data_IF_161213223728
#
_entry.id   IF_161213223728
#
_cell.length_a   1.000
_cell.length_b   1.000
_cell.length_c   1.000
_cell.angle_alpha   90.00
_cell.angle_beta   90.00
_cell.angle_gamma   90.00
#
_symmetry.space_group_name_H-M   'P 1'
#
loop_
_entity.id
_entity.type
_entity.pdbx_description
1 polymer ?
#
# COMPACT_ATOMS: atom_id res chain seq x y z
N UNK A 1 -17.42 6.90 -32.85
CA UNK A 1 -16.40 6.86 -31.65
C UNK A 1 -16.93 6.67 -31.08
N UNK A 2 -16.61 5.32 -30.01
CA UNK A 2 -17.39 5.40 -28.43
C UNK A 2 -16.18 3.62 -28.02
N UNK A 3 -14.88 4.00 -28.03
CA UNK A 3 -14.37 3.15 -27.59
C UNK A 3 -13.56 3.80 -26.48
N UNK A 4 -13.04 4.94 -26.25
CA UNK A 4 -12.24 5.62 -26.24
C UNK A 4 -12.64 6.00 -24.47
N UNK A 5 -14.41 5.81 -24.03
CA UNK A 5 -14.95 6.70 -23.04
C UNK A 5 -14.45 5.10 -21.94
N UNK A 6 -14.55 4.11 -22.57
CA UNK A 6 -14.60 3.09 -21.51
C UNK A 6 -13.36 2.38 -21.03
N UNK A 7 -12.09 2.75 -22.06
CA UNK A 7 -10.79 2.90 -21.18
C UNK A 7 -10.79 3.56 -19.78
N UNK A 8 -10.89 4.81 -20.07
CA UNK A 8 -10.63 5.39 -19.15
C UNK A 8 -11.62 5.41 -17.47
N UNK A 9 -12.84 5.26 -17.47
CA UNK A 9 -13.58 4.47 -16.36
C UNK A 9 -13.02 3.14 -15.98
N UNK A 10 -12.41 2.44 -16.34
CA UNK A 10 -11.88 1.11 -15.62
C UNK A 10 -10.86 1.46 -15.04
N UNK A 11 -9.95 2.42 -15.50
CA UNK A 11 -8.70 2.46 -14.68
C UNK A 11 -9.13 3.67 -13.59
N UNK A 12 -9.84 4.59 -13.99
CA UNK A 12 -10.10 5.59 -12.77
C UNK A 12 -10.78 4.97 -11.75
N UNK A 13 -11.54 3.88 -11.95
CA UNK A 13 -12.61 2.70 -10.50
C UNK A 13 -11.69 2.13 -10.35
N UNK A 14 -10.50 1.43 -10.56
CA UNK A 14 -9.49 1.00 -10.34
C UNK A 14 -8.10 1.59 -9.13
N UNK A 15 -7.93 3.00 -9.51
CA UNK A 15 -7.11 3.77 -8.82
C UNK A 15 -8.18 4.18 -7.47
N UNK A 16 -9.61 4.51 -7.76
CA UNK A 16 -10.15 5.15 -7.04
C UNK A 16 -10.59 3.82 -5.64
N UNK A 17 -10.51 2.42 -6.15
CA UNK A 17 -10.34 1.00 -5.39
C UNK A 17 -9.06 0.89 -3.99
N UNK A 18 -8.49 1.20 -4.74
CA UNK A 18 -7.04 1.21 -4.06
C UNK A 18 -6.26 2.19 -3.25
N UNK A 19 -6.93 3.32 -3.80
CA UNK A 19 -7.27 4.75 -2.30
C UNK A 19 -7.94 4.84 -1.78
N UNK A 20 -9.27 3.84 -1.87
CA UNK A 20 -10.30 3.51 -0.78
C UNK A 20 -9.49 2.73 0.06
N UNK A 21 -9.19 1.44 -0.29
CA UNK A 21 -8.08 0.82 0.89
C UNK A 21 -6.88 1.28 1.38
N UNK A 22 -6.67 2.02 0.60
CA UNK A 22 -5.12 2.57 1.88
C UNK A 22 -6.07 3.41 3.08
N UNK A 23 -6.98 4.34 2.52
CA UNK A 23 -7.42 5.09 3.31
C UNK A 23 -8.05 4.48 4.69
N UNK A 24 -8.73 3.17 4.12
CA UNK A 24 -9.40 2.33 4.68
C UNK A 24 -8.76 1.84 6.19
N UNK A 25 -6.94 1.62 5.50
CA UNK A 25 -6.03 0.89 6.20
C UNK A 25 -5.53 1.65 7.29
N UNK A 26 -5.09 2.98 6.82
CA UNK A 26 -5.20 4.26 7.44
C UNK A 26 -5.79 4.21 8.38
N UNK A 27 -7.43 4.26 8.53
CA UNK A 27 -7.89 4.91 9.54
C UNK A 27 -8.42 4.06 10.32
N UNK A 28 -7.93 2.26 10.08
CA UNK A 28 -7.88 1.00 10.79
C UNK A 28 -6.59 0.99 11.78
N UNK A 29 -5.54 1.52 11.44
CA UNK A 29 -4.09 1.75 11.75
C UNK A 29 -4.20 3.25 13.08
N UNK A 30 -5.10 3.84 12.41
CA UNK A 30 -5.25 4.92 13.40
C UNK A 30 -3.61 6.18 13.76
N UNK A 31 -3.62 6.51 14.84
CA UNK A 31 -2.40 6.78 15.37
C UNK A 31 -0.91 6.19 14.84
N UNK A 32 -0.99 4.93 14.82
CA UNK A 32 0.39 4.38 14.32
C UNK A 32 0.09 4.64 12.91
N UNK A 33 -0.22 4.66 12.05
CA UNK A 33 -0.05 4.88 10.83
C UNK A 33 0.20 6.46 10.54
N UNK A 34 1.72 6.76 10.04
CA UNK A 34 1.91 8.33 10.22
C UNK A 34 2.08 8.26 8.34
N UNK A 35 2.20 7.09 7.71
CA UNK A 35 2.24 7.21 6.13
C UNK A 35 1.59 6.04 5.54
N UNK A 36 1.12 6.18 4.48
CA UNK A 36 0.42 5.15 3.82
C UNK A 36 0.61 5.46 2.24
N UNK A 37 1.24 4.73 0.86
CA UNK A 37 1.51 4.73 -0.11
C UNK A 37 1.40 3.68 -1.07
N UNK A 38 1.23 3.71 -2.34
CA UNK A 38 1.33 2.53 -3.38
C UNK A 38 2.64 3.21 -3.86
N UNK A 39 3.25 2.03 -4.70
CA UNK A 39 4.23 1.69 -5.77
C UNK A 39 4.42 0.85 -6.15
N UNK A 40 3.86 1.41 -7.57
CA UNK A 40 3.98 0.67 -8.97
C UNK A 40 5.73 0.24 -9.65
N UNK A 41 6.04 -0.83 -9.52
CA UNK A 41 7.65 -1.20 -10.07
C UNK A 41 7.32 -2.34 -11.35
N UNK A 42 6.68 -1.89 -12.01
CA UNK A 42 6.35 -2.76 -13.31
C UNK A 42 5.15 -3.08 -13.42
N UNK A 43 5.02 -4.97 -13.27
CA UNK A 43 3.56 -5.14 -13.06
C UNK A 43 3.81 -5.68 -11.58
N UNK A 44 4.58 -5.14 -10.50
CA UNK A 44 4.74 -5.48 -8.92
C UNK A 44 3.95 -4.09 -8.23
N UNK A 45 2.81 -4.06 -7.45
CA UNK A 45 2.26 -3.01 -6.52
C UNK A 45 2.51 -3.46 -5.26
N UNK A 46 3.55 -2.70 -4.59
CA UNK A 46 4.01 -2.13 -3.50
C UNK A 46 2.89 -1.47 -2.68
N UNK A 47 3.05 -1.64 -1.11
CA UNK A 47 2.87 -0.96 0.00
C UNK A 47 3.55 -0.32 0.75
N UNK A 48 3.54 0.94 0.50
CA UNK A 48 4.84 1.63 1.66
C UNK A 48 4.26 2.17 2.77
N UNK A 49 4.07 1.65 4.11
CA UNK A 49 3.80 1.97 5.26
C UNK A 49 4.81 2.89 6.09
N UNK A 50 4.79 4.09 7.11
CA UNK A 50 5.44 4.15 8.21
C UNK A 50 4.41 4.56 9.46
N UNK A 51 4.66 3.03 10.51
CA UNK A 51 3.75 2.53 11.77
C UNK A 51 4.93 3.49 12.73
N UNK A 52 4.41 3.81 14.00
CA UNK A 52 4.86 4.23 15.06
C UNK A 52 4.67 2.91 15.96
N UNK A 53 5.90 2.48 15.92
CA UNK A 53 6.24 0.94 17.62
C UNK A 53 5.11 1.78 18.37
N UNK A 54 6.10 0.51 19.87
CA UNK A 54 5.00 0.29 21.37
C UNK A 54 6.26 1.17 22.01
N UNK A 55 7.75 1.54 21.50
CA UNK A 55 8.14 2.21 22.19
C UNK A 55 8.81 3.71 21.35
N UNK A 56 7.81 4.40 20.23
CA UNK A 56 7.52 5.44 19.49
C UNK A 56 8.61 5.67 18.43
N UNK A 57 9.39 4.64 18.53
CA UNK A 57 9.90 4.02 17.27
C UNK A 57 9.23 4.30 15.95
N UNK A 58 9.92 4.52 14.39
CA UNK A 58 9.52 4.51 13.38
C UNK A 58 9.81 3.04 12.70
N UNK A 59 8.69 2.13 12.33
CA UNK A 59 8.59 0.84 11.42
C UNK A 59 8.43 1.59 9.94
N UNK A 60 9.39 1.18 8.92
CA UNK A 60 9.23 1.32 7.65
C UNK A 60 9.32 0.11 6.71
N UNK A 61 7.60 0.21 6.53
CA UNK A 61 7.40 -1.27 5.76
C UNK A 61 7.11 -1.14 4.19
N UNK A 62 7.88 -2.12 3.97
CA UNK A 62 7.20 -2.19 2.01
C UNK A 62 6.92 -3.59 2.25
N UNK A 63 5.40 -3.34 1.50
CA UNK A 63 4.92 -4.89 1.07
C UNK A 63 4.31 -5.11 0.17
N UNK A 64 4.68 -6.17 -0.66
CA UNK A 64 4.45 -6.30 -2.19
C UNK A 64 3.01 -7.22 -1.76
N UNK A 65 1.74 -6.87 -2.65
CA UNK A 65 0.40 -7.43 -3.13
C UNK A 65 0.99 -8.75 -3.73
N UNK A 66 0.23 -9.91 -4.13
CA UNK A 66 0.65 -10.67 -4.66
C UNK A 66 -0.06 -10.63 -6.10
N UNK A 67 -0.42 -9.47 -6.18
CA UNK A 67 -0.53 -9.61 -7.82
C UNK A 67 -0.56 -8.19 -8.38
N UNK A 68 -0.67 -8.06 -9.79
CA UNK A 68 -0.86 -6.70 -10.64
C UNK A 68 -2.03 -5.86 -10.30
N UNK A 69 -1.80 -4.63 -10.01
CA UNK A 69 -2.56 -3.54 -9.91
C UNK A 69 -4.11 -3.75 -10.30
N UNK A 70 -4.31 -3.80 -11.62
CA UNK A 70 -5.63 -4.83 -12.07
C UNK A 70 -6.34 -5.87 -11.18
N UNK A 71 -5.78 -7.26 -10.83
CA UNK A 71 -5.95 -8.03 -10.32
C UNK A 71 -6.12 -8.12 -9.10
N UNK A 72 -5.70 -7.11 -8.27
CA UNK A 72 -5.91 -7.44 -6.69
C UNK A 72 -7.23 -6.75 -6.17
N UNK A 73 -7.89 -7.03 -5.16
CA UNK A 73 -9.12 -7.70 -4.66
C UNK A 73 -8.94 -7.13 -3.12
N UNK A 74 -9.79 -6.62 -2.38
CA UNK A 74 -10.16 -6.76 -0.92
C UNK A 74 -9.73 -7.29 -0.05
N UNK A 75 -9.77 -8.58 -0.90
CA UNK A 75 -9.05 -9.68 0.31
C UNK A 75 -7.37 -9.67 0.55
N UNK A 76 -6.20 -9.19 -0.82
CA UNK A 76 -5.40 -8.41 -0.17
C UNK A 76 -4.75 -7.41 0.51
N UNK A 77 -5.93 -6.77 0.59
CA UNK A 77 -5.33 -5.54 1.69
C UNK A 77 -6.03 -5.97 2.99
N UNK A 78 -7.04 -7.16 3.40
CA UNK A 78 -7.82 -7.18 4.39
C UNK A 78 -5.81 -8.36 5.16
N UNK A 79 -5.88 -8.78 3.89
CA UNK A 79 -4.28 -9.78 4.77
C UNK A 79 -3.47 -8.59 5.29
N UNK A 80 -3.31 -7.82 4.34
CA UNK A 80 -2.12 -6.32 4.45
C UNK A 80 -2.36 -6.25 6.10
N UNK A 81 -4.04 -5.43 5.86
CA UNK A 81 -4.62 -4.96 7.36
C UNK A 81 -3.74 -5.83 8.76
N UNK A 82 -4.30 -7.14 8.32
CA UNK A 82 -4.22 -7.97 9.28
C UNK A 82 -2.77 -8.47 10.09
N UNK A 83 -2.04 -8.23 9.01
CA UNK A 83 -0.34 -8.45 9.42
C UNK A 83 0.46 -7.33 10.00
N UNK A 84 -0.78 -6.08 9.84
CA UNK A 84 -0.40 -4.74 10.09
C UNK A 84 -0.86 -4.89 11.44
N UNK A 85 -1.70 -4.77 11.99
CA UNK A 85 -2.41 -5.08 13.73
C UNK A 85 -1.76 -6.27 13.86
N UNK A 86 -1.07 -6.84 13.96
CA UNK A 86 -0.60 -8.18 14.40
C UNK A 86 0.90 -8.16 14.13
N UNK A 87 1.49 -6.77 13.65
CA UNK A 87 3.23 -6.71 13.97
C UNK A 87 3.79 -7.65 12.98
N UNK A 88 2.84 -8.71 12.48
CA UNK A 88 3.77 -9.79 11.49
C UNK A 88 4.42 -9.31 10.75
N UNK A 89 4.96 -8.08 10.48
CA UNK A 89 5.40 -7.71 9.20
C UNK A 89 7.40 -7.79 9.75
N UNK A 90 8.13 -8.35 8.74
CA UNK A 90 9.22 -8.25 8.67
C UNK A 90 9.98 -7.13 8.45
N UNK A 91 10.56 -6.29 10.49
CA UNK A 91 11.08 -5.17 10.62
C UNK A 91 12.66 -5.14 9.65
N UNK A 92 13.07 -6.09 8.55
CA UNK A 92 13.93 -6.06 7.89
C UNK A 92 13.96 -6.16 6.75
N UNK A 93 13.11 -5.70 5.97
CA UNK A 93 12.78 -5.08 4.76
C UNK A 93 13.38 -3.94 4.42
N UNK A 94 13.83 -3.22 5.57
CA UNK A 94 14.46 -2.25 5.19
C UNK A 94 15.30 -2.20 4.12
N UNK A 95 14.88 -1.98 2.58
CA UNK A 95 15.62 -0.84 1.53
C UNK A 95 16.03 0.21 1.96
N UNK A 96 17.14 0.70 1.94
CA UNK A 96 16.86 2.23 2.74
C UNK A 96 16.48 2.56 1.01
N UNK A 97 15.84 3.94 1.42
CA UNK A 97 15.56 4.79 0.61
C UNK A 97 16.64 5.16 -0.26
N UNK A 98 17.05 5.01 -1.64
CA UNK A 98 18.28 5.53 -1.79
C UNK A 98 18.60 6.76 -1.66
N UNK A 99 19.60 7.26 -0.68
CA UNK A 99 20.35 8.62 -0.58
C UNK A 99 20.50 9.36 -1.60
N UNK A 100 19.26 9.66 -2.12
CA UNK A 100 20.17 10.90 -3.40
C UNK A 100 21.16 11.57 -2.64
N UNK A 101 22.28 11.78 -2.66
CA UNK A 101 23.66 12.15 -2.45
C UNK A 101 23.69 13.47 -3.37
N UNK A 102 23.96 14.19 -3.41
CA UNK A 102 24.46 15.47 -3.38
C UNK A 102 23.79 16.24 -5.16
#
# INVERSE_FOLDING_TARGET
>A
MMKDQRINKKAALSVNFHKSWLNKIRNQLGSKCTYISHVQKGNEYFIKINMTNASGGKDRITYKLSGAPNTLTSKDYQSLLTMLKKGEYDKGSTEPLPVTEG
#
